data_IF_466553885018
#
_entry.id   IF_466553885018
#
_cell.length_a   1.000
_cell.length_b   1.000
_cell.length_c   1.000
_cell.angle_alpha   90.00
_cell.angle_beta   90.00
_cell.angle_gamma   90.00
#
_symmetry.space_group_name_H-M   'P 1'
#
loop_
_entity.id
_entity.type
_entity.pdbx_description
1 polymer ?
#
# COMPACT_ATOMS: atom_id res chain seq x y z
N UNK A 1 -7.01 3.91 18.81
CA UNK A 1 -5.79 3.96 18.16
C UNK A 1 -5.72 2.13 18.54
N UNK A 2 -6.33 1.37 19.38
CA UNK A 2 -5.57 0.40 19.97
C UNK A 2 -5.69 -0.96 18.99
N UNK A 3 -6.67 -1.01 18.18
CA UNK A 3 -7.23 -1.93 17.22
C UNK A 3 -6.13 -2.48 16.17
N UNK A 4 -5.47 -1.90 15.65
CA UNK A 4 -4.57 -2.14 14.63
C UNK A 4 -3.42 -3.31 14.34
N UNK A 5 -2.75 -3.96 15.39
CA UNK A 5 -1.61 -4.89 15.41
C UNK A 5 -3.26 -5.98 15.56
N UNK A 6 -4.24 -5.76 16.49
CA UNK A 6 -5.12 -7.17 16.00
C UNK A 6 -5.13 -7.45 14.38
N UNK A 7 -5.64 -6.93 13.80
CA UNK A 7 -6.52 -7.53 12.31
C UNK A 7 -5.17 -7.75 11.76
N UNK A 8 -4.03 -6.87 11.59
CA UNK A 8 -2.64 -8.40 10.88
C UNK A 8 -2.30 -9.16 11.74
N UNK A 9 -2.88 -9.72 13.16
CA UNK A 9 -2.48 -11.06 13.59
C UNK A 9 -3.72 -11.60 13.19
N UNK A 10 -5.03 -11.13 12.83
CA UNK A 10 -6.24 -11.66 12.71
C UNK A 10 -6.28 -12.74 11.09
N UNK A 11 -5.49 -12.08 10.53
CA UNK A 11 -5.83 -12.35 9.16
C UNK A 11 -5.37 -14.08 8.99
N UNK A 12 -4.11 -14.57 9.62
CA UNK A 12 -4.11 -16.07 9.27
C UNK A 12 -4.62 -17.16 10.48
N UNK A 13 -5.75 -16.24 10.93
CA UNK A 13 -6.10 -16.73 12.29
C UNK A 13 -7.83 -17.11 11.88
N UNK A 14 -8.47 -16.15 10.38
CA UNK A 14 -9.79 -16.65 10.29
C UNK A 14 -9.93 -16.76 8.52
N UNK A 15 -11.20 -17.47 8.19
CA UNK A 15 -11.02 -17.48 6.72
C UNK A 15 -11.26 -15.72 6.11
N UNK A 16 -10.38 -15.71 4.99
CA UNK A 16 -10.38 -14.68 4.03
C UNK A 16 -11.80 -13.46 4.44
N UNK A 17 -12.88 -13.99 3.39
CA UNK A 17 -14.01 -13.70 3.73
C UNK A 17 -14.49 -12.87 5.21
N UNK A 18 -14.06 -12.91 6.51
CA UNK A 18 -14.64 -13.07 7.89
C UNK A 18 -13.58 -11.71 8.05
N UNK A 19 -12.23 -12.14 7.59
CA UNK A 19 -11.08 -10.74 7.98
C UNK A 19 -11.51 -9.83 6.82
N UNK A 20 -11.73 -9.62 5.93
CA UNK A 20 -12.48 -9.06 4.41
C UNK A 20 -13.60 -7.73 5.41
N UNK A 21 -14.61 -8.45 5.96
CA UNK A 21 -15.71 -7.96 6.38
C UNK A 21 -15.27 -7.05 7.74
N UNK A 22 -14.47 -7.29 8.47
CA UNK A 22 -13.67 -6.69 9.79
C UNK A 22 -12.97 -5.51 9.44
N UNK A 23 -12.25 -6.31 8.21
CA UNK A 23 -11.12 -4.74 7.42
C UNK A 23 -12.42 -3.42 7.01
N UNK A 24 -12.99 -3.93 6.06
CA UNK A 24 -14.17 -3.02 6.17
C UNK A 24 -14.73 -2.46 7.31
N UNK A 25 -15.08 -2.91 8.41
CA UNK A 25 -15.65 -1.91 9.28
C UNK A 25 -14.40 -1.46 10.42
N UNK A 26 -13.46 -1.75 10.15
CA UNK A 26 -12.68 -1.36 10.49
C UNK A 26 -11.89 0.05 9.60
N UNK A 27 -12.37 0.42 8.70
CA UNK A 27 -11.99 1.30 7.71
C UNK A 27 -12.90 2.60 7.46
N UNK A 28 -14.66 1.89 7.70
CA UNK A 28 -15.73 2.80 7.84
C UNK A 28 -15.44 3.68 9.07
N UNK A 29 -15.10 2.68 10.73
CA UNK A 29 -15.28 3.19 11.39
C UNK A 29 -14.22 4.54 11.53
N UNK A 30 -12.80 4.46 11.37
CA UNK A 30 -11.76 5.12 10.92
C UNK A 30 -12.49 6.34 10.38
N UNK A 31 -12.73 6.44 9.27
CA UNK A 31 -13.06 7.59 8.51
C UNK A 31 -14.53 8.43 8.95
N UNK A 32 -15.12 7.33 9.62
CA UNK A 32 -16.10 8.46 10.40
C UNK A 32 -15.69 9.23 11.76
N UNK A 33 -14.84 8.66 12.28
CA UNK A 33 -13.96 8.89 13.69
C UNK A 33 -13.01 10.13 13.14
N UNK A 34 -12.78 10.10 11.95
CA UNK A 34 -11.70 11.34 11.38
C UNK A 34 -12.70 12.24 10.87
N UNK A 35 -13.94 12.16 10.13
CA UNK A 35 -14.42 13.24 9.53
C UNK A 35 -15.78 13.26 10.10
N UNK A 36 -15.49 14.27 11.65
CA UNK A 36 -16.65 14.92 12.16
C UNK A 36 -17.21 15.75 11.59
N UNK A 37 -16.40 16.60 11.12
CA UNK A 37 -16.34 18.39 11.13
C UNK A 37 -16.54 18.51 9.09
N UNK A 38 -17.44 19.75 8.71
CA UNK A 38 -17.08 20.35 7.48
C UNK A 38 -16.12 20.74 6.89
N UNK A 39 -14.93 20.31 6.21
CA UNK A 39 -13.82 20.91 5.55
C UNK A 39 -14.01 22.40 4.82
N UNK A 40 -15.72 22.39 4.43
CA UNK A 40 -15.56 23.44 4.09
C UNK A 40 -16.14 24.88 4.88
N UNK A 41 -17.42 24.44 6.06
CA UNK A 41 -17.59 25.60 7.10
C UNK A 41 -17.67 24.93 8.54
N UNK A 42 -16.90 23.98 8.79
CA UNK A 42 -16.87 23.89 10.07
C UNK A 42 -18.09 23.02 11.12
N UNK A 43 -19.37 23.27 10.06
CA UNK A 43 -19.96 22.59 10.75
C UNK A 43 -20.25 21.30 11.13
N UNK A 44 -20.82 20.59 12.42
CA UNK A 44 -20.36 18.78 12.74
C UNK A 44 -21.79 18.44 11.27
N UNK A 45 -20.59 17.32 11.22
CA UNK A 45 -21.64 16.11 9.70
C UNK A 45 -22.69 15.08 10.29
N UNK A 46 -23.36 14.86 9.76
CA UNK A 46 -24.53 13.74 9.99
C UNK A 46 -24.19 12.66 9.22
N UNK A 47 -24.78 11.59 9.44
CA UNK A 47 -24.96 10.66 8.37
C UNK A 47 -26.22 10.61 7.27
N UNK A 48 -25.47 10.62 6.41
CA UNK A 48 -26.82 10.88 5.29
C UNK A 48 -28.05 10.05 5.26
N UNK A 49 -29.47 10.80 5.02
CA UNK A 49 -30.66 10.33 5.60
C UNK A 49 -31.07 8.92 5.41
N UNK A 50 -30.35 8.53 3.50
CA UNK A 50 -30.41 7.71 2.92
C UNK A 50 -29.15 6.14 3.62
N UNK A 51 -30.07 5.36 4.55
CA UNK A 51 -29.23 3.98 4.96
C UNK A 51 -28.37 3.56 4.10
N UNK A 52 -29.00 3.03 2.42
CA UNK A 52 -27.69 2.66 1.57
C UNK A 52 -26.46 4.02 0.99
N UNK A 53 -26.64 4.94 1.34
CA UNK A 53 -25.77 6.01 0.94
C UNK A 53 -24.70 6.04 2.28
N UNK A 54 -23.09 5.88 1.94
CA UNK A 54 -22.23 5.49 2.64
C UNK A 54 -21.44 7.48 2.90
N UNK A 55 -21.92 7.96 3.12
CA UNK A 55 -21.83 9.82 3.08
C UNK A 55 -22.13 9.86 4.46
N UNK A 56 -21.44 11.00 5.31
CA UNK A 56 -21.85 11.73 6.00
C UNK A 56 -21.77 13.34 5.35
N UNK A 57 -23.03 13.68 6.12
CA UNK A 57 -23.66 15.46 5.05
C UNK A 57 -23.22 16.18 5.74
N UNK A 58 -23.18 17.40 5.17
CA UNK A 58 -23.14 19.11 6.00
C UNK A 58 -24.56 19.62 6.13
N UNK A 59 -25.00 19.41 7.29
CA UNK A 59 -26.64 19.91 7.20
C UNK A 59 -26.59 21.50 7.09
N UNK A 60 -25.64 22.12 6.88
CA UNK A 60 -25.49 23.74 6.98
C UNK A 60 -25.24 24.05 5.05
N UNK A 61 -24.04 23.58 4.83
CA UNK A 61 -23.74 23.66 3.26
C UNK A 61 -24.12 22.71 2.11
N UNK A 62 -24.49 21.61 2.55
CA UNK A 62 -24.92 20.63 1.31
C UNK A 62 -23.86 19.65 1.13
N UNK A 63 -22.44 19.67 1.37
CA UNK A 63 -21.47 18.88 1.36
C UNK A 63 -21.88 17.45 1.37
N UNK A 64 -21.46 16.50 0.56
CA UNK A 64 -21.23 15.17 1.18
C UNK A 64 -19.34 14.83 1.10
N UNK A 65 -18.89 14.03 2.29
CA UNK A 65 -18.17 13.39 2.32
C UNK A 65 -18.29 11.43 1.95
N UNK A 66 -17.62 10.88 1.25
CA UNK A 66 -17.59 9.61 1.11
C UNK A 66 -16.33 8.88 1.52
N UNK A 67 -16.24 7.69 2.28
CA UNK A 67 -14.92 6.85 2.41
C UNK A 67 -13.87 7.35 1.44
N UNK A 68 -12.46 7.82 2.41
CA UNK A 68 -11.36 7.91 1.70
C UNK A 68 -10.85 6.31 1.19
N UNK A 69 -10.30 6.40 0.48
CA UNK A 69 -9.20 4.86 0.33
C UNK A 69 -7.76 5.62 -0.69
N UNK A 70 -6.89 5.21 0.01
CA UNK A 70 -5.56 6.08 -0.32
C UNK A 70 -5.26 5.18 -1.22
N UNK A 71 -4.82 5.48 -2.22
CA UNK A 71 -3.90 4.37 -3.48
C UNK A 71 -2.53 4.53 -3.23
N UNK A 72 -1.96 3.18 -3.19
CA UNK A 72 -0.38 3.35 -3.03
C UNK A 72 -0.11 2.02 -4.04
N UNK A 73 1.19 2.48 -4.76
CA UNK A 73 1.75 1.60 -5.17
C UNK A 73 2.87 0.44 -4.80
N UNK A 74 2.98 -0.73 -5.01
CA UNK A 74 3.96 -1.67 -4.60
C UNK A 74 4.84 -2.67 -5.42
N UNK A 75 6.07 -2.16 -5.80
CA UNK A 75 6.60 -3.09 -7.11
C UNK A 75 7.81 -3.70 -6.34
N UNK A 76 7.84 -5.14 -7.51
CA UNK A 76 8.54 -6.13 -7.75
C UNK A 76 9.70 -5.37 -9.27
N UNK A 77 11.19 -5.33 -8.61
CA UNK A 77 11.47 -4.76 -9.93
C UNK A 77 12.73 -5.84 -9.83
N UNK A 78 12.21 -6.08 -11.22
CA UNK A 78 13.46 -7.56 -11.52
C UNK A 78 14.85 -7.07 -12.71
N UNK A 79 15.74 -7.91 -12.43
CA UNK A 79 17.00 -7.63 -12.92
C UNK A 79 17.28 -9.20 -13.60
N UNK A 80 17.23 -9.83 -14.34
CA UNK A 80 17.38 -11.16 -14.81
C UNK A 80 17.08 -11.62 -13.57
N UNK A 81 17.73 -12.95 -13.41
CA UNK A 81 17.45 -13.98 -12.23
C UNK A 81 17.37 -13.09 -10.15
N UNK A 82 17.62 -11.94 -10.04
CA UNK A 82 17.24 -11.16 -8.87
C UNK A 82 16.10 -10.28 -8.81
N UNK A 83 15.68 -9.95 -7.76
CA UNK A 83 14.80 -8.99 -7.58
C UNK A 83 15.39 -7.75 -6.75
N UNK A 84 15.05 -6.54 -6.58
CA UNK A 84 15.19 -5.64 -5.69
C UNK A 84 14.20 -5.51 -4.42
N UNK A 85 14.87 -5.69 -3.29
CA UNK A 85 14.45 -5.41 -1.95
C UNK A 85 15.24 -4.28 -1.44
N UNK A 86 14.65 -3.57 -0.69
CA UNK A 86 14.86 -2.75 0.18
C UNK A 86 14.36 -2.74 1.69
N UNK A 87 15.10 -1.81 2.47
CA UNK A 87 14.91 -2.09 4.26
C UNK A 87 14.67 -0.23 4.68
N UNK A 88 13.32 -0.24 5.31
CA UNK A 88 13.17 1.08 5.09
C UNK A 88 13.00 1.44 6.83
N UNK A 89 13.55 2.67 7.23
CA UNK A 89 13.63 3.09 8.64
C UNK A 89 12.36 2.71 9.82
N UNK A 90 11.27 2.87 9.51
CA UNK A 90 9.90 2.65 9.70
C UNK A 90 9.40 1.77 10.41
N UNK A 91 9.80 0.98 9.68
CA UNK A 91 9.98 -0.74 10.42
C UNK A 91 10.42 -1.03 11.30
N UNK A 92 9.79 -1.52 12.71
CA UNK A 92 10.28 -1.82 13.75
C UNK A 92 11.06 -3.13 13.86
N UNK A 93 10.85 -4.09 12.86
CA UNK A 93 11.87 -5.28 12.81
C UNK A 93 12.33 -5.27 11.39
N UNK A 94 13.72 -5.99 11.14
CA UNK A 94 14.93 -5.42 10.03
C UNK A 94 14.17 -6.42 8.78
N UNK A 95 12.96 -5.81 8.46
CA UNK A 95 12.31 -6.33 7.17
C UNK A 95 12.94 -6.24 5.98
N UNK A 96 13.17 -6.72 4.68
CA UNK A 96 12.77 -6.11 3.39
C UNK A 96 11.87 -6.18 2.48
N UNK A 97 11.69 -5.17 1.75
CA UNK A 97 10.34 -4.91 1.00
C UNK A 97 10.52 -4.85 -0.26
N UNK A 98 9.72 -4.93 -0.95
CA UNK A 98 9.42 -4.25 -2.25
C UNK A 98 9.58 -2.27 -1.96
N UNK A 99 9.62 -1.76 -3.30
CA UNK A 99 9.66 -0.52 -3.31
C UNK A 99 8.01 -0.06 -3.35
N UNK A 100 7.65 0.93 -2.86
CA UNK A 100 6.17 1.55 -2.45
C UNK A 100 6.32 2.83 -1.82
N UNK A 101 5.05 3.19 -2.52
CA UNK A 101 4.48 4.85 -2.26
C UNK A 101 3.34 5.26 -2.35
N UNK A 102 2.89 6.23 -2.33
CA UNK A 102 1.57 6.42 -2.47
C UNK A 102 1.45 7.78 -3.84
N UNK A 103 0.00 7.53 -4.64
CA UNK A 103 0.66 8.26 -5.72
C UNK A 103 0.22 9.78 -5.44
N UNK A 104 0.58 10.51 -6.18
CA UNK A 104 0.42 12.21 -6.24
C UNK A 104 -0.60 12.35 -7.08
N UNK A 105 -1.39 13.67 -6.38
CA UNK A 105 -2.59 14.30 -7.19
C UNK A 105 -2.59 14.23 -8.56
N UNK A 106 -3.07 13.69 -9.43
CA UNK A 106 -3.11 13.94 -11.44
C UNK A 106 -1.86 12.85 -11.83
N UNK A 107 -1.42 11.76 -11.24
CA UNK A 107 0.10 10.97 -11.09
C UNK A 107 -1.26 9.68 -11.82
N UNK A 108 -0.86 9.07 -12.92
CA UNK A 108 -0.86 7.92 -12.92
C UNK A 108 -0.27 6.63 -12.60
N UNK A 109 -0.84 5.41 -12.15
CA UNK A 109 -0.20 4.36 -11.41
C UNK A 109 1.18 3.93 -11.97
N UNK A 110 1.64 4.08 -13.47
CA UNK A 110 2.73 3.76 -13.94
C UNK A 110 4.00 5.02 -13.98
N UNK A 111 3.38 5.85 -14.01
CA UNK A 111 4.17 7.23 -13.70
C UNK A 111 4.66 7.34 -12.13
N UNK A 112 3.51 6.84 -10.85
CA UNK A 112 3.83 7.11 -9.84
C UNK A 112 4.89 5.34 -9.40
N UNK A 113 5.27 4.33 -10.18
CA UNK A 113 5.85 3.38 -10.32
C UNK A 113 7.54 3.90 -10.73
N UNK A 114 7.39 4.66 -11.44
CA UNK A 114 8.89 5.39 -12.26
C UNK A 114 8.92 6.15 -11.27
N UNK A 115 8.43 7.44 -10.66
CA UNK A 115 8.57 7.97 -9.47
C UNK A 115 9.46 7.72 -8.27
N UNK A 116 8.56 6.44 -7.54
CA UNK A 116 9.06 5.74 -6.30
C UNK A 116 10.58 5.22 -6.50
N UNK A 117 10.38 4.18 -7.84
CA UNK A 117 11.97 3.38 -8.12
C UNK A 117 12.63 4.65 -7.88
N UNK A 118 12.58 5.99 -8.64
CA UNK A 118 14.00 6.50 -9.44
C UNK A 118 14.10 7.35 -7.63
N UNK A 119 13.23 7.74 -6.61
CA UNK A 119 13.23 8.39 -5.29
C UNK A 119 14.17 7.74 -4.43
N UNK A 120 13.17 5.99 -4.43
CA UNK A 120 14.01 5.14 -3.02
C UNK A 120 15.06 4.45 -4.02
N UNK A 121 15.51 4.46 -5.29
CA UNK A 121 16.63 3.33 -5.49
C UNK A 121 17.55 4.06 -6.36
N UNK A 122 17.03 5.06 -7.36
CA UNK A 122 17.88 5.50 -8.18
C UNK A 122 17.92 4.81 -9.58
N UNK A 123 16.88 4.06 -9.77
CA UNK A 123 16.63 3.25 -10.75
C UNK A 123 15.74 3.33 -11.93
N UNK A 124 16.08 3.20 -13.20
CA UNK A 124 15.12 3.09 -14.49
C UNK A 124 14.94 1.78 -14.70
N UNK A 125 13.60 1.80 -15.36
CA UNK A 125 12.26 0.96 -14.80
C UNK A 125 11.79 0.97 -16.61
N UNK A 126 11.09 0.00 -17.08
CA UNK A 126 10.21 -0.64 -18.39
C UNK A 126 9.46 -1.76 -18.10
N UNK A 127 8.81 -1.84 -18.62
CA UNK A 127 7.53 -2.80 -18.94
C UNK A 127 6.67 -3.37 -17.70
N UNK A 128 6.19 -2.03 -16.84
CA UNK A 128 5.46 -2.09 -16.13
C UNK A 128 4.13 -2.80 -16.39
N UNK A 129 4.26 -3.67 -15.44
CA UNK A 129 2.61 -4.80 -15.53
C UNK A 129 2.09 -4.88 -14.41
N UNK A 130 0.35 -4.75 -14.06
CA UNK A 130 0.00 -4.82 -13.59
C UNK A 130 0.15 -6.23 -13.06
N UNK A 131 0.40 -6.38 -11.33
CA UNK A 131 0.07 -8.15 -10.91
C UNK A 131 -1.21 -8.17 -10.13
N UNK A 132 -1.43 -7.32 -9.16
CA UNK A 132 -2.88 -7.34 -8.68
C UNK A 132 -3.54 -6.43 -7.32
N UNK A 133 -4.06 -6.15 -7.02
CA UNK A 133 -4.42 -5.43 -5.83
C UNK A 133 -4.73 -5.63 -4.45
N UNK A 134 -3.98 -5.19 -3.47
CA UNK A 134 -4.96 -5.71 -1.90
C UNK A 134 -5.74 -4.52 -1.20
N UNK A 135 -6.72 -4.46 -0.75
CA UNK A 135 -6.80 -3.71 0.32
C UNK A 135 -6.00 -3.79 1.54
N UNK A 136 -5.60 -2.55 2.31
CA UNK A 136 -4.64 -2.63 3.32
C UNK A 136 -5.07 -1.62 4.39
N UNK A 137 -5.94 -2.15 5.31
CA UNK A 137 -6.86 -1.18 6.01
C UNK A 137 -5.95 -1.24 7.62
N UNK A 138 -4.99 -0.04 6.63
CA UNK A 138 -3.95 0.75 8.12
C UNK A 138 -3.49 1.97 7.12
N UNK A 139 -4.01 3.13 7.60
CA UNK A 139 -5.29 3.26 8.16
C UNK A 139 -6.94 2.35 6.83
N UNK A 140 -6.47 3.09 5.40
CA UNK A 140 -7.49 2.95 4.57
C UNK A 140 -6.52 3.31 3.24
N UNK A 141 -5.99 1.66 2.95
CA UNK A 141 -4.87 2.03 1.86
C UNK A 141 -5.55 1.08 0.93
N UNK A 142 -5.49 1.50 -1.11
CA UNK A 142 -6.03 0.20 -1.64
C UNK A 142 -3.64 0.20 -2.23
N UNK A 143 -3.66 -1.12 -2.00
CA UNK A 143 -2.11 -1.59 -2.48
C UNK A 143 -2.60 -1.64 -3.83
N UNK A 144 -1.27 -1.30 -4.69
CA UNK A 144 -1.65 -1.97 -6.45
C UNK A 144 -0.24 -2.24 -6.60
N UNK A 145 -0.32 -4.17 -6.97
CA UNK A 145 1.05 -4.38 -7.07
C UNK A 145 1.36 -4.16 -8.59
N UNK A 146 2.64 -4.16 -8.87
CA UNK A 146 3.18 -4.39 -10.17
C UNK A 146 4.58 -5.13 -10.34
N UNK A 147 5.15 -5.55 -11.37
CA UNK A 147 6.36 -5.88 -11.73
C UNK A 147 7.07 -5.11 -12.37
N UNK A 148 7.78 -4.63 -12.52
CA UNK A 148 8.93 -3.92 -13.75
C UNK A 148 10.15 -4.75 -13.95
N UNK A 149 10.50 -4.21 -15.24
CA UNK A 149 11.90 -4.44 -15.70
C UNK A 149 13.18 -3.40 -15.07
N UNK A 150 14.38 -4.02 -14.47
CA UNK A 150 15.53 -3.13 -14.57
C UNK A 150 15.93 -2.57 -15.73
N UNK A 151 16.03 -0.87 -16.11
CA UNK A 151 16.86 -0.84 -17.45
C UNK A 151 18.22 -0.17 -17.27
N UNK A 152 18.18 0.53 -16.19
CA UNK A 152 19.91 1.21 -15.81
C UNK A 152 19.76 1.81 -14.11
N UNK A 153 21.04 2.04 -13.96
CA UNK A 153 21.25 2.66 -12.82
C UNK A 153 21.68 1.64 -11.82
N UNK A 154 22.13 2.00 -10.24
CA UNK A 154 22.61 0.88 -9.07
C UNK A 154 21.67 1.84 -8.42
N UNK A 155 21.10 0.42 -7.00
CA UNK A 155 20.85 0.69 -6.12
C UNK A 155 21.41 1.74 -5.15
N UNK A 156 20.64 2.81 -5.20
CA UNK A 156 21.27 4.02 -3.93
C UNK A 156 20.37 4.16 -3.35
N UNK A 157 20.12 3.92 -1.63
CA UNK A 157 18.95 4.00 -0.93
C UNK A 157 19.30 6.03 -0.96
N UNK A 158 18.17 6.33 -0.98
CA UNK A 158 17.87 8.05 -0.30
C UNK A 158 18.30 8.40 1.11
N UNK A 159 18.26 7.84 2.11
CA UNK A 159 18.92 7.78 3.25
C UNK A 159 18.11 8.59 4.63
N UNK A 160 16.77 9.00 3.64
CA UNK A 160 16.29 9.30 4.51
C UNK A 160 14.91 8.31 5.32
N UNK A 161 14.42 7.28 4.29
CA UNK A 161 13.58 6.33 3.67
C UNK A 161 13.99 5.39 4.28
N UNK A 162 14.73 5.05 3.23
CA UNK A 162 15.66 3.92 2.59
C UNK A 162 16.35 3.79 3.54
N UNK A 163 17.31 2.83 4.14
CA UNK A 163 18.56 2.68 5.07
C UNK A 163 19.09 2.27 3.58
N UNK A 164 18.58 0.88 3.44
CA UNK A 164 19.70 -0.42 2.80
C UNK A 164 18.65 -0.78 1.26
N UNK A 165 19.37 -0.51 0.24
CA UNK A 165 18.70 -1.51 -0.59
C UNK A 165 19.72 -2.22 -1.47
N UNK A 166 19.30 -3.61 -2.32
CA UNK A 166 20.52 -4.52 -3.45
C UNK A 166 19.55 -5.48 -4.07
N UNK A 167 20.39 -6.34 -4.58
CA UNK A 167 19.46 -7.10 -5.33
C UNK A 167 19.67 -8.41 -4.95
N UNK A 168 19.05 -9.33 -4.89
CA UNK A 168 18.75 -10.27 -4.25
C UNK A 168 18.03 -11.54 -5.08
N UNK A 169 19.17 -12.69 -5.09
CA UNK A 169 18.58 -14.56 -6.16
C UNK A 169 17.69 -14.86 -5.09
N UNK A 170 17.01 -15.95 -5.23
CA UNK A 170 16.07 -16.69 -5.07
C UNK A 170 16.81 -17.77 -3.90
N UNK A 171 18.39 -17.59 -3.96
CA UNK A 171 18.90 -18.24 -2.84
C UNK A 171 19.21 -17.69 -1.65
N UNK A 172 19.21 -16.05 -1.85
CA UNK A 172 19.86 -15.30 -0.69
C UNK A 172 18.86 -14.07 -0.50
N UNK A 173 17.65 -14.75 -0.34
CA UNK A 173 16.82 -13.80 -0.08
C UNK A 173 16.64 -13.30 1.92
N UNK A 174 16.78 -12.32 2.13
CA UNK A 174 16.53 -11.84 3.67
C UNK A 174 15.46 -12.04 4.15
N UNK A 175 15.09 -11.30 5.47
CA UNK A 175 13.94 -11.50 6.13
C UNK A 175 12.83 -10.94 5.22
N UNK A 176 11.59 -11.53 5.30
CA UNK A 176 10.97 -11.09 3.63
C UNK A 176 9.27 -10.76 4.90
N UNK A 177 8.36 -9.86 4.06
CA UNK A 177 7.09 -9.63 4.73
C UNK A 177 6.41 -10.86 4.95
N UNK A 178 5.09 -10.04 5.79
CA UNK A 178 4.13 -11.12 6.38
C UNK A 178 3.12 -11.86 5.10
N UNK A 179 3.62 -13.21 5.28
CA UNK A 179 2.31 -13.65 3.81
C UNK A 179 1.16 -12.88 3.86
N UNK A 180 0.17 -12.11 4.63
CA UNK A 180 -0.59 -11.19 4.38
C UNK A 180 -0.39 -10.34 3.50
N UNK A 181 0.65 -9.60 3.02
CA UNK A 181 1.00 -8.51 2.09
C UNK A 181 1.16 -9.05 0.69
N UNK A 182 0.67 -7.95 0.00
CA UNK A 182 0.89 -8.42 -1.69
C UNK A 182 2.11 -7.93 -1.75
N UNK A 183 3.07 -7.61 -1.00
CA UNK A 183 4.33 -7.55 -1.03
C UNK A 183 5.06 -8.58 -1.21
N UNK A 184 5.12 -9.91 -0.51
CA UNK A 184 5.04 -10.95 -0.02
C UNK A 184 4.36 -11.92 -1.28
N UNK A 185 3.26 -11.88 -1.68
CA UNK A 185 2.64 -12.20 -2.85
C UNK A 185 3.42 -12.16 -3.98
N UNK A 186 4.07 -10.89 -4.37
CA UNK A 186 4.67 -10.51 -5.57
C UNK A 186 6.07 -11.47 -5.26
N UNK A 187 6.64 -11.41 -4.30
CA UNK A 187 8.30 -12.31 -4.33
C UNK A 187 7.99 -13.46 -4.50
N UNK A 188 7.07 -14.58 -3.74
CA UNK A 188 6.74 -15.67 -3.64
C UNK A 188 6.39 -16.07 -5.27
N UNK A 189 5.56 -15.51 -6.30
CA UNK A 189 5.07 -15.49 -7.25
C UNK A 189 6.48 -15.63 -8.32
N UNK A 190 7.56 -14.64 -8.20
CA UNK A 190 9.06 -14.47 -8.74
C UNK A 190 9.69 -15.89 -8.07
N UNK A 191 9.61 -16.33 -6.72
CA UNK A 191 10.02 -17.58 -6.25
C UNK A 191 9.59 -18.51 -7.32
N UNK A 192 8.06 -18.63 -7.35
CA UNK A 192 7.81 -19.89 -8.29
C UNK A 192 7.84 -19.91 -9.66
N UNK A 193 8.20 -18.72 -9.98
CA UNK A 193 8.62 -18.64 -11.74
C UNK A 193 7.11 -17.87 -12.64
N UNK A 194 5.98 -17.51 -11.67
CA UNK A 194 5.12 -17.44 -12.55
C UNK A 194 5.09 -16.01 -13.33
N UNK A 195 6.24 -15.03 -12.47
CA UNK A 195 6.46 -13.73 -13.30
C UNK A 195 7.62 -13.74 -12.78
#
# INVERSE_FOLDING_TARGET
>A
MENYQDLRDLFEKMPLGDWMALARDHELNYWQETNKFCGRCGTALERHPDPNERAMCCPKCGMRYYPQITPAVIVLVKKGDKILLQRNTHYKLPHWSLVAGFLDPAETFEEAVRREIREESSLEVSHIRYFGSQTWPFPSNLMVGFVADWVSGEPTPDGEEIVESGWFGRDNLPSLPRKISIARRLVDAWIEGRI
#
